data_IF_778525241425
#
_entry.id   IF_778525241425
#
_cell.length_a   1.000
_cell.length_b   1.000
_cell.length_c   1.000
_cell.angle_alpha   90.00
_cell.angle_beta   90.00
_cell.angle_gamma   90.00
#
_symmetry.space_group_name_H-M   'P 1'
#
loop_
_entity.id
_entity.type
_entity.pdbx_description
1 polymer ?
#
# COMPACT_ATOMS: atom_id res chain seq x y z
N UNK A 1 26.30 9.63 9.92
CA UNK A 1 27.13 8.38 10.11
C UNK A 1 28.19 9.11 9.71
N UNK A 2 29.48 8.94 10.91
CA UNK A 2 30.64 9.25 10.81
C UNK A 2 30.50 11.31 10.47
N UNK A 3 29.68 11.85 11.25
CA UNK A 3 29.33 12.97 10.49
C UNK A 3 28.41 13.63 9.90
N UNK A 4 28.51 12.43 8.47
CA UNK A 4 27.62 12.60 7.35
C UNK A 4 26.52 12.29 7.62
N UNK A 5 25.70 13.30 7.37
CA UNK A 5 24.17 13.46 7.02
C UNK A 5 23.39 12.66 6.50
N UNK A 6 22.29 11.82 6.48
CA UNK A 6 21.81 11.03 6.04
C UNK A 6 20.04 11.77 5.39
N UNK A 7 20.01 11.99 4.33
CA UNK A 7 18.39 12.52 3.80
C UNK A 7 17.53 11.27 3.37
N UNK A 8 18.01 10.03 2.95
CA UNK A 8 17.42 9.10 2.42
C UNK A 8 18.10 7.81 2.32
N UNK A 9 17.35 6.64 2.07
CA UNK A 9 17.49 5.46 2.65
C UNK A 9 18.59 5.16 1.38
N UNK A 10 18.88 5.44 0.38
CA UNK A 10 19.98 5.47 -0.83
C UNK A 10 21.34 6.16 0.20
N UNK A 11 21.24 7.18 0.88
CA UNK A 11 22.68 7.95 1.12
C UNK A 11 23.33 7.16 2.36
N UNK A 12 21.98 6.27 2.82
CA UNK A 12 22.92 4.83 4.08
C UNK A 12 23.65 3.93 3.34
N UNK A 13 22.94 3.66 2.47
CA UNK A 13 23.37 2.50 1.88
C UNK A 13 24.30 2.42 0.75
N UNK A 14 24.44 3.88 -0.08
CA UNK A 14 25.81 4.51 -0.32
C UNK A 14 27.17 4.73 0.56
N UNK A 15 26.97 5.15 1.53
CA UNK A 15 27.55 5.01 2.87
C UNK A 15 28.34 3.13 2.78
N UNK A 16 27.72 2.53 3.32
CA UNK A 16 27.94 1.30 3.61
C UNK A 16 28.75 0.70 2.48
N UNK A 17 28.34 1.10 1.44
CA UNK A 17 28.95 -0.06 0.19
C UNK A 17 30.03 0.37 -0.18
N UNK A 18 30.44 1.74 0.45
CA UNK A 18 31.93 1.95 0.44
C UNK A 18 32.69 1.78 1.29
N UNK A 19 32.28 0.88 2.55
CA UNK A 19 33.09 0.54 3.87
C UNK A 19 33.65 -1.00 3.25
N UNK A 20 34.39 -1.47 4.17
CA UNK A 20 35.18 -2.96 4.25
C UNK A 20 34.64 -3.43 5.53
N UNK A 21 34.57 -5.11 5.21
CA UNK A 21 33.88 -5.55 6.67
C UNK A 21 35.48 -5.32 7.53
N UNK A 22 34.57 -5.36 9.22
CA UNK A 22 35.85 -5.10 9.77
C UNK A 22 35.99 -3.94 9.94
N UNK A 23 35.29 -2.65 8.87
CA UNK A 23 35.52 -1.03 9.74
C UNK A 23 34.37 -0.89 10.96
N UNK A 24 34.72 0.37 11.80
CA UNK A 24 34.00 1.16 12.87
C UNK A 24 33.24 1.87 12.30
N UNK A 25 31.66 1.88 12.15
CA UNK A 25 31.01 3.43 12.23
C UNK A 25 30.45 3.71 13.41
N UNK A 26 30.32 5.59 13.10
CA UNK A 26 29.52 6.00 14.46
C UNK A 26 27.91 6.36 13.96
N UNK A 27 26.79 5.78 14.64
CA UNK A 27 26.16 6.12 14.01
C UNK A 27 25.21 6.76 15.33
N UNK A 28 24.87 7.88 14.66
CA UNK A 28 23.42 8.46 15.20
C UNK A 28 22.14 8.43 14.92
N UNK A 29 21.44 7.80 16.12
CA UNK A 29 19.96 6.88 15.94
C UNK A 29 19.72 7.72 16.59
N UNK A 30 18.19 8.09 16.13
CA UNK A 30 16.61 8.31 16.86
C UNK A 30 16.11 7.35 17.31
N UNK A 31 15.35 7.67 18.34
CA UNK A 31 14.28 6.72 18.81
C UNK A 31 13.12 6.97 18.18
N UNK A 32 11.91 6.03 17.81
CA UNK A 32 11.22 6.50 17.03
C UNK A 32 10.12 7.52 17.95
N UNK A 33 9.36 8.64 17.94
CA UNK A 33 8.74 9.14 18.50
C UNK A 33 6.99 8.80 18.55
N UNK A 34 6.55 7.38 18.14
CA UNK A 34 5.66 6.78 18.58
C UNK A 34 5.77 6.26 20.09
N UNK A 35 6.73 6.33 20.68
CA UNK A 35 7.11 5.40 22.00
C UNK A 35 7.74 6.52 22.91
N UNK A 36 7.66 8.29 22.80
CA UNK A 36 8.24 8.94 23.22
C UNK A 36 8.87 10.16 22.77
N UNK A 37 9.35 11.11 23.51
CA UNK A 37 10.09 12.35 22.70
C UNK A 37 11.54 11.46 21.72
N UNK A 38 11.83 12.30 20.83
CA UNK A 38 12.80 11.69 19.82
C UNK A 38 14.06 12.01 21.13
N UNK A 39 14.94 11.17 21.37
CA UNK A 39 16.30 11.20 21.67
C UNK A 39 17.19 10.57 20.56
N UNK A 40 18.03 11.17 20.52
CA UNK A 40 19.41 10.93 19.63
C UNK A 40 20.78 10.26 20.99
N UNK A 41 20.87 9.33 20.13
CA UNK A 41 22.38 9.00 20.39
C UNK A 41 23.25 7.99 19.82
N UNK A 42 24.96 8.38 20.18
CA UNK A 42 25.73 8.04 19.03
C UNK A 42 26.09 5.86 19.33
N UNK A 43 25.95 5.42 17.88
CA UNK A 43 26.39 4.00 18.76
C UNK A 43 27.32 4.07 17.69
N UNK A 44 28.34 3.38 17.97
CA UNK A 44 29.85 2.75 17.72
C UNK A 44 28.80 1.30 17.16
N UNK A 45 29.36 0.75 16.08
CA UNK A 45 28.81 -0.31 15.05
C UNK A 45 30.15 -0.86 14.09
N UNK A 46 30.25 -2.17 14.63
CA UNK A 46 31.62 -2.54 13.57
C UNK A 46 30.33 -3.63 12.52
N UNK A 47 31.11 -3.07 11.29
CA UNK A 47 30.68 -3.78 10.16
C UNK A 47 31.21 -4.94 10.09
N UNK A 48 30.05 -6.32 9.69
CA UNK A 48 30.21 -7.59 9.45
C UNK A 48 30.82 -7.69 7.96
N UNK A 49 31.61 -8.70 7.35
CA UNK A 49 30.90 -9.63 6.04
C UNK A 49 29.45 -9.64 5.69
N UNK A 50 29.53 -8.86 4.65
CA UNK A 50 27.77 -9.14 3.88
C UNK A 50 28.08 -10.50 3.20
N UNK A 51 28.63 -10.90 2.62
CA UNK A 51 28.68 -12.62 1.97
C UNK A 51 28.71 -13.84 2.91
N UNK A 52 29.51 -13.39 4.43
CA UNK A 52 29.12 -14.37 5.36
C UNK A 52 28.35 -14.27 5.93
N UNK A 53 27.61 -12.90 6.19
CA UNK A 53 26.35 -13.15 7.06
C UNK A 53 25.27 -13.99 5.98
N UNK A 54 24.86 -13.43 4.66
CA UNK A 54 23.78 -14.30 4.25
C UNK A 54 24.47 -15.88 3.74
N UNK A 55 25.49 -15.91 3.69
CA UNK A 55 26.12 -17.40 3.81
C UNK A 55 25.82 -18.20 5.52
N UNK A 56 25.83 -17.76 6.10
CA UNK A 56 25.77 -18.32 7.78
C UNK A 56 23.88 -18.45 7.92
N UNK A 57 23.15 -17.63 7.07
CA UNK A 57 21.63 -17.79 7.22
C UNK A 57 21.25 -19.02 6.16
N UNK A 58 22.25 -19.37 5.26
CA UNK A 58 21.71 -20.28 3.84
C UNK A 58 22.00 -21.85 5.12
N UNK A 59 22.71 -21.85 5.84
CA UNK A 59 22.81 -23.05 7.13
C UNK A 59 23.88 -23.96 6.44
N UNK A 60 23.82 -24.28 5.03
CA UNK A 60 24.62 -25.55 3.89
C UNK A 60 23.88 -25.62 2.66
N UNK A 61 22.57 -24.89 2.53
CA UNK A 61 21.98 -24.60 1.70
C UNK A 61 22.36 -24.23 0.44
N UNK A 62 22.94 -25.23 -0.55
CA UNK A 62 23.98 -24.81 -1.64
C UNK A 62 23.50 -23.99 -3.13
N UNK A 63 21.68 -23.73 -3.05
CA UNK A 63 20.77 -23.59 -3.95
C UNK A 63 20.97 -21.56 -3.17
N UNK A 64 20.79 -21.63 -2.11
CA UNK A 64 20.63 -20.16 -0.98
C UNK A 64 22.16 -19.94 -1.34
N UNK A 65 22.98 -20.50 -1.13
CA UNK A 65 24.65 -19.91 -1.71
C UNK A 65 25.06 -19.69 -2.46
N UNK A 66 24.45 -20.07 -3.60
CA UNK A 66 24.38 -20.10 -5.32
C UNK A 66 23.66 -18.60 -5.85
N UNK A 67 22.77 -18.57 -5.05
CA UNK A 67 21.67 -17.30 -5.09
C UNK A 67 22.42 -15.44 -5.00
N UNK A 68 23.09 -16.00 -3.83
CA UNK A 68 24.12 -14.99 -3.06
C UNK A 68 25.22 -14.79 -3.81
N UNK A 69 25.94 -15.83 -4.80
CA UNK A 69 26.71 -15.11 -5.42
C UNK A 69 26.50 -14.86 -6.62
N UNK A 70 25.03 -15.42 -6.88
CA UNK A 70 24.31 -14.81 -8.29
C UNK A 70 23.75 -13.43 -8.59
N UNK A 71 23.56 -12.94 -7.19
CA UNK A 71 23.27 -11.70 -6.94
C UNK A 71 24.72 -10.28 -6.26
N UNK A 72 25.74 -10.95 -6.95
CA UNK A 72 26.90 -10.12 -7.05
C UNK A 72 27.59 -9.87 -5.71
N UNK A 73 27.18 -10.45 -4.37
CA UNK A 73 28.18 -10.02 -3.79
C UNK A 73 29.23 -10.25 -2.84
N UNK A 74 30.15 -9.48 -3.18
CA UNK A 74 31.78 -10.28 -2.68
C UNK A 74 32.05 -10.22 -1.60
N UNK A 75 32.86 -10.99 -1.46
CA UNK A 75 33.80 -11.05 0.26
C UNK A 75 34.29 -9.59 0.19
N UNK A 76 34.54 -9.54 1.49
CA UNK A 76 35.17 -7.66 2.21
C UNK A 76 34.13 -7.16 1.94
N UNK A 77 32.86 -7.09 1.62
CA UNK A 77 31.34 -6.01 1.74
C UNK A 77 31.24 -5.81 2.92
N UNK A 78 31.81 -4.33 3.34
CA UNK A 78 30.59 -3.23 4.88
C UNK A 78 29.26 -4.19 4.91
N UNK A 79 28.79 -4.95 5.96
CA UNK A 79 27.74 -4.80 6.49
C UNK A 79 27.26 -4.73 8.00
N UNK A 80 25.86 -3.54 7.44
CA UNK A 80 25.74 -3.18 8.79
C UNK A 80 24.53 -4.26 9.67
N UNK A 81 24.36 -5.69 8.90
CA UNK A 81 23.44 -6.29 9.74
C UNK A 81 21.59 -5.83 9.49
N UNK A 82 21.29 -4.90 9.02
CA UNK A 82 19.99 -4.30 8.49
C UNK A 82 19.43 -4.42 7.03
N UNK A 83 18.72 -4.70 7.01
CA UNK A 83 17.89 -4.96 5.55
C UNK A 83 16.17 -4.26 5.34
N UNK A 84 16.00 -3.54 4.49
CA UNK A 84 14.78 -3.24 4.54
C UNK A 84 14.43 -2.03 4.95
N UNK A 85 15.48 -1.00 4.35
CA UNK A 85 15.68 0.23 5.04
C UNK A 85 14.61 1.74 4.39
N UNK A 86 13.82 2.04 5.19
CA UNK A 86 12.62 2.86 4.58
C UNK A 86 13.04 4.40 5.06
N UNK A 87 12.55 5.27 4.60
CA UNK A 87 12.29 6.57 4.35
C UNK A 87 11.44 6.73 5.12
N UNK A 88 11.55 8.05 6.21
CA UNK A 88 10.89 8.30 7.34
C UNK A 88 9.14 8.87 6.79
N UNK A 89 9.00 9.19 5.73
CA UNK A 89 8.36 9.47 5.01
C UNK A 89 6.93 8.30 4.07
N UNK A 90 8.13 7.07 4.27
CA UNK A 90 7.46 6.14 4.13
C UNK A 90 5.59 5.52 3.50
N UNK A 91 5.13 6.47 5.32
CA UNK A 91 3.49 6.21 5.52
C UNK A 91 2.81 6.93 4.65
N UNK A 92 3.59 8.43 4.39
CA UNK A 92 2.97 9.24 3.69
C UNK A 92 2.70 8.98 1.79
N UNK A 93 4.24 8.24 1.68
CA UNK A 93 4.14 8.56 -0.21
C UNK A 93 3.55 7.68 -0.48
N UNK A 94 2.82 7.04 0.01
CA UNK A 94 1.57 6.40 -1.17
C UNK A 94 0.41 6.99 -1.35
N UNK A 95 0.41 8.01 -0.73
CA UNK A 95 -0.75 9.27 -0.74
C UNK A 95 -0.02 10.38 -1.96
N UNK A 96 1.01 10.29 -1.92
CA UNK A 96 2.08 11.19 -2.59
C UNK A 96 2.02 11.18 -3.93
N UNK A 97 1.52 9.67 -4.50
CA UNK A 97 1.54 9.20 -5.79
C UNK A 97 1.16 9.81 -6.71
N UNK A 98 -0.17 10.66 -7.09
CA UNK A 98 -0.56 11.49 -8.10
C UNK A 98 0.06 13.04 -8.25
N UNK A 99 0.83 12.82 -7.06
CA UNK A 99 1.56 14.09 -6.85
C UNK A 99 3.09 14.08 -7.40
N UNK A 100 3.34 12.86 -8.01
CA UNK A 100 5.33 13.12 -7.74
C UNK A 100 5.39 13.55 -8.79
N UNK A 101 6.68 13.98 -8.91
CA UNK A 101 7.24 14.75 -9.75
C UNK A 101 7.78 14.31 -10.98
N UNK A 102 7.41 14.48 -12.61
CA UNK A 102 7.70 13.97 -13.70
C UNK A 102 6.16 13.65 -14.37
N UNK A 103 5.19 13.28 -13.55
CA UNK A 103 3.84 13.15 -14.10
C UNK A 103 3.55 14.25 -15.05
N UNK A 104 2.72 14.06 -16.20
CA UNK A 104 2.08 14.77 -16.92
C UNK A 104 0.38 15.15 -16.41
N UNK A 105 0.07 16.08 -16.45
CA UNK A 105 -1.15 16.61 -16.41
C UNK A 105 -2.30 15.65 -16.45
N UNK A 106 -2.18 14.72 -17.85
CA UNK A 106 -3.28 13.99 -17.95
C UNK A 106 -2.64 12.58 -17.11
N UNK A 107 -1.72 12.38 -16.68
CA UNK A 107 -1.47 11.23 -15.75
C UNK A 107 -1.82 11.20 -13.95
N UNK A 108 -1.59 12.38 -13.47
CA UNK A 108 -1.68 13.14 -12.59
C UNK A 108 -3.47 12.82 -12.65
N UNK A 109 -4.52 13.48 -13.07
CA UNK A 109 -5.91 13.30 -13.56
C UNK A 109 -6.33 11.88 -13.23
N UNK A 110 -5.51 10.83 -14.02
CA UNK A 110 -5.99 9.68 -14.05
C UNK A 110 -5.76 8.85 -12.84
N UNK A 111 -4.45 9.20 -12.21
CA UNK A 111 -4.25 8.64 -10.67
C UNK A 111 -4.74 9.22 -10.28
N UNK A 112 -5.48 10.46 -9.49
CA UNK A 112 -6.56 11.42 -8.63
C UNK A 112 -7.54 10.16 -9.00
N UNK A 113 -7.95 10.31 -10.10
CA UNK A 113 -9.32 9.73 -10.30
C UNK A 113 -9.34 8.33 -9.81
N UNK A 114 -8.75 7.35 -9.67
CA UNK A 114 -8.04 5.88 -9.43
C UNK A 114 -7.36 6.21 -7.69
N UNK A 115 -7.31 7.37 -7.30
CA UNK A 115 -6.91 7.14 -6.04
C UNK A 115 -7.89 6.59 -4.75
N UNK A 116 -8.93 6.74 -4.56
CA UNK A 116 -9.74 6.26 -4.26
C UNK A 116 -9.85 4.61 -3.86
N UNK A 117 -9.24 4.07 -5.19
CA UNK A 117 -9.21 2.62 -5.20
C UNK A 117 -7.98 2.00 -5.16
N UNK A 118 -7.04 3.12 -5.19
CA UNK A 118 -5.54 2.72 -5.27
C UNK A 118 -5.34 2.66 -3.13
N UNK A 119 -5.94 3.43 -2.70
CA UNK A 119 -6.22 3.64 -0.99
C UNK A 119 -7.10 3.02 -0.58
N UNK A 120 -8.06 2.14 -1.32
CA UNK A 120 -9.07 1.70 -0.62
C UNK A 120 -8.76 0.54 0.78
N UNK A 121 -7.34 0.04 0.19
CA UNK A 121 -7.22 -1.34 1.36
C UNK A 121 -6.42 -0.68 2.57
N UNK A 122 -6.08 0.62 2.30
CA UNK A 122 -4.91 1.03 3.23
C UNK A 122 -5.98 0.48 5.12
N UNK A 123 -6.61 1.18 5.25
CA UNK A 123 -7.44 0.80 6.42
C UNK A 123 -7.57 -0.39 7.12
N UNK A 124 -8.03 -1.83 5.60
CA UNK A 124 -7.62 -3.06 6.43
C UNK A 124 -6.41 -3.21 6.76
N UNK A 125 -5.37 -3.05 6.01
CA UNK A 125 -3.93 -3.54 6.25
C UNK A 125 -3.40 -2.80 7.19
N UNK A 126 -4.02 -1.62 8.15
CA UNK A 126 -3.47 -0.77 8.81
C UNK A 126 -4.37 -0.64 10.35
N UNK A 127 -5.45 -2.04 10.26
CA UNK A 127 -5.97 -2.43 11.82
C UNK A 127 -6.75 -0.99 11.45
N UNK A 128 -7.61 -0.57 11.06
CA UNK A 128 -8.63 0.71 10.79
C UNK A 128 -7.75 2.00 10.79
N UNK A 129 -6.30 2.13 10.28
CA UNK A 129 -5.34 3.42 10.58
C UNK A 129 -5.23 3.87 9.32
N UNK A 130 -5.66 5.52 8.77
CA UNK A 130 -5.02 5.68 8.06
C UNK A 130 -3.36 5.60 7.36
N UNK A 131 -2.82 5.14 8.06
CA UNK A 131 -1.21 4.69 7.84
C UNK A 131 -0.79 4.22 9.35
N UNK A 132 0.86 3.55 8.86
CA UNK A 132 1.34 2.93 10.32
C UNK A 132 1.45 4.07 11.06
N UNK A 133 1.15 3.46 12.25
CA UNK A 133 1.25 4.79 13.00
C UNK A 133 2.53 5.21 13.88
N UNK A 134 3.95 4.25 13.57
CA UNK A 134 4.98 4.29 13.55
C UNK A 134 5.85 4.78 12.88
N UNK A 135 5.51 5.12 11.54
CA UNK A 135 5.96 5.71 10.71
C UNK A 135 5.27 7.11 10.44
N UNK A 136 3.97 7.21 10.93
CA UNK A 136 2.91 8.45 10.57
C UNK A 136 4.11 9.94 11.89
N UNK A 137 4.28 8.64 13.13
CA UNK A 137 5.15 9.58 14.11
C UNK A 137 6.39 10.33 13.75
N UNK A 138 7.12 10.15 12.64
CA UNK A 138 8.47 10.94 12.22
C UNK A 138 7.45 12.20 11.29
N UNK A 139 6.21 11.93 10.62
CA UNK A 139 5.80 12.99 10.00
C UNK A 139 5.65 13.94 10.99
N UNK A 140 6.22 15.45 10.02
CA UNK A 140 5.85 16.51 10.41
C UNK A 140 5.04 17.55 9.63
N UNK A 141 4.34 18.56 9.73
CA UNK A 141 3.77 19.61 9.42
C UNK A 141 5.08 20.36 8.25
N UNK A 142 4.86 20.74 7.18
CA UNK A 142 5.74 20.95 6.23
C UNK A 142 5.98 22.72 6.41
N UNK A 143 6.50 23.16 6.09
CA UNK A 143 6.10 25.02 5.69
C UNK A 143 5.48 25.88 5.03
N UNK A 144 4.61 26.77 5.46
CA UNK A 144 3.41 27.47 5.09
C UNK A 144 2.43 27.63 6.06
N UNK A 145 1.52 28.76 5.54
CA UNK A 145 0.70 29.44 6.28
C UNK A 145 -0.31 28.12 6.66
N UNK A 146 -1.25 27.12 6.04
CA UNK A 146 -1.86 26.31 6.75
C UNK A 146 -1.21 25.47 8.06
N UNK A 147 0.09 24.68 7.57
CA UNK A 147 0.81 24.32 8.66
C UNK A 147 1.09 24.91 9.96
N UNK A 148 1.78 26.34 9.35
CA UNK A 148 1.71 27.15 10.66
C UNK A 148 0.95 27.30 11.39
N UNK A 149 -0.55 27.06 11.30
CA UNK A 149 -1.87 27.47 11.97
C UNK A 149 -2.67 26.25 12.60
N UNK A 150 -2.63 24.81 11.83
CA UNK A 150 -2.83 23.72 12.37
C UNK A 150 -1.68 22.96 12.91
N UNK A 151 -0.18 23.27 12.69
CA UNK A 151 0.48 22.34 13.25
C UNK A 151 0.69 20.91 12.62
N UNK A 152 1.53 20.04 13.28
CA UNK A 152 1.58 18.30 12.56
C UNK A 152 0.37 17.95 13.05
N UNK A 153 -0.46 18.05 14.35
CA UNK A 153 -1.39 17.40 15.04
C UNK A 153 -2.61 17.43 14.38
N UNK A 154 -2.98 19.17 14.25
CA UNK A 154 -3.65 19.08 13.01
C UNK A 154 -3.87 19.17 11.36
N UNK A 155 -2.39 19.00 11.25
CA UNK A 155 -2.38 18.61 9.37
C UNK A 155 -3.27 17.02 9.22
N UNK A 156 -2.31 16.40 10.31
CA UNK A 156 -2.83 15.15 10.17
C UNK A 156 -4.03 14.77 10.71
N UNK A 157 -4.85 15.13 11.43
CA UNK A 157 -6.39 15.31 11.70
C UNK A 157 -6.93 15.45 10.52
N UNK A 158 -6.57 16.47 10.27
CA UNK A 158 -7.31 17.17 8.84
C UNK A 158 -7.08 15.83 7.45
N UNK A 159 -5.90 15.24 7.42
CA UNK A 159 -5.86 14.34 6.58
C UNK A 159 -6.66 13.14 6.63
N UNK A 160 -6.77 12.30 8.15
CA UNK A 160 -7.72 11.24 8.68
C UNK A 160 -9.17 11.47 8.27
N UNK A 161 -9.77 13.01 8.50
CA UNK A 161 -10.79 13.49 8.21
C UNK A 161 -11.58 13.20 6.47
N UNK A 162 -10.37 13.78 5.72
CA UNK A 162 -10.56 13.58 4.68
C UNK A 162 -10.68 12.72 4.06
N UNK A 163 -9.61 11.66 4.51
CA UNK A 163 -9.37 10.53 3.79
C UNK A 163 -10.87 9.50 4.12
N UNK A 164 -11.24 9.70 5.35
CA UNK A 164 -12.39 8.99 5.97
C UNK A 164 -13.25 9.30 5.21
N UNK A 165 -14.00 10.65 4.91
CA UNK A 165 -14.63 11.25 3.83
C UNK A 165 -15.07 10.33 2.19
N UNK A 166 -13.66 10.60 2.08
CA UNK A 166 -13.70 9.95 0.91
C UNK A 166 -13.65 8.52 0.42
N UNK A 167 -13.21 8.00 1.45
CA UNK A 167 -13.24 6.57 2.11
C UNK A 167 -14.66 6.01 1.71
N UNK A 168 -15.10 6.26 2.79
CA UNK A 168 -17.09 5.98 3.11
C UNK A 168 -17.67 6.16 1.65
N UNK A 169 -17.01 7.37 0.97
CA UNK A 169 -18.02 7.77 0.18
C UNK A 169 -17.93 6.67 -1.38
N UNK A 170 -16.70 6.41 -1.22
CA UNK A 170 -15.87 5.58 -2.38
C UNK A 170 -16.82 4.15 -1.93
N UNK A 171 -16.53 3.24 -1.21
CA UNK A 171 -16.99 2.40 -0.92
C UNK A 171 -18.46 1.93 -0.73
N UNK A 172 -19.70 3.41 -0.32
CA UNK A 172 -20.93 3.68 -0.72
C UNK A 172 -21.22 3.58 -1.84
N UNK A 173 -20.30 4.58 -2.99
CA UNK A 173 -20.42 3.82 -4.84
C UNK A 173 -20.13 2.65 -5.13
N UNK A 174 -19.55 2.01 -4.68
CA UNK A 174 -19.36 0.23 -4.99
C UNK A 174 -20.16 -0.48 -4.67
N UNK A 175 -20.78 0.19 -2.93
CA UNK A 175 -21.59 -0.59 -2.63
C UNK A 175 -22.78 -0.52 -3.74
N UNK A 176 -23.14 0.63 -4.07
CA UNK A 176 -24.20 0.88 -5.01
C UNK A 176 -24.12 0.20 -6.72
N UNK A 177 -22.98 0.24 -6.69
CA UNK A 177 -22.79 -0.52 -7.86
C UNK A 177 -22.89 -2.10 -7.73
N UNK A 178 -23.05 -2.76 -6.37
CA UNK A 178 -23.52 -4.16 -6.12
C UNK A 178 -24.37 -4.52 -6.97
N UNK A 179 -24.74 -5.71 -8.40
CA UNK A 179 -26.10 -5.85 -8.73
C UNK A 179 -26.71 -7.04 -8.04
N UNK A 180 -27.22 -6.38 -6.46
CA UNK A 180 -28.45 -6.81 -6.29
C UNK A 180 -29.56 -5.52 -5.78
N UNK A 181 -30.62 -6.46 -5.72
CA UNK A 181 -31.78 -5.12 -5.25
C UNK A 181 -31.87 -5.68 -3.85
N UNK A 182 -31.69 -4.34 -2.98
CA UNK A 182 -31.93 -2.55 -3.51
C UNK A 182 -30.63 -1.95 -3.92
N UNK A 183 -29.76 -2.57 -3.57
CA UNK A 183 -28.35 -1.30 -4.49
C UNK A 183 -29.11 -0.84 -6.10
N UNK A 184 -28.88 0.04 -6.33
CA UNK A 184 -28.69 0.69 -7.56
C UNK A 184 -28.04 -0.16 -8.99
N UNK A 185 -26.70 -0.99 -8.43
CA UNK A 185 -26.28 -1.58 -9.66
C UNK A 185 -27.14 -2.62 -9.68
N UNK A 186 -28.09 -3.22 -9.06
CA UNK A 186 -28.88 -3.97 -9.83
C UNK A 186 -29.93 -3.55 -11.04
N UNK A 187 -30.70 -2.44 -10.74
CA UNK A 187 -31.31 -2.23 -11.91
C UNK A 187 -30.58 -1.57 -13.01
N UNK A 188 -28.93 -0.90 -12.73
CA UNK A 188 -28.34 -0.53 -14.10
C UNK A 188 -27.92 -1.83 -14.54
N UNK A 189 -27.69 -3.30 -13.89
CA UNK A 189 -27.69 -4.89 -14.95
C UNK A 189 -28.29 -5.27 -15.56
N UNK A 190 -30.00 -4.84 -14.69
CA UNK A 190 -31.10 -5.47 -15.60
C UNK A 190 -31.22 -4.38 -16.82
N UNK A 191 -30.85 -2.86 -16.67
CA UNK A 191 -30.51 -2.01 -17.90
C UNK A 191 -29.91 -2.22 -18.92
N UNK A 192 -28.46 -2.72 -18.53
CA UNK A 192 -27.54 -2.71 -19.81
C UNK A 192 -27.77 -4.41 -20.20
N UNK A 193 -28.49 -5.19 -19.31
CA UNK A 193 -28.98 -6.72 -19.93
C UNK A 193 -29.60 -6.80 -20.95
N UNK A 194 -31.06 -5.58 -20.78
CA UNK A 194 -31.74 -4.82 -21.68
C UNK A 194 -31.37 -4.83 -23.33
N UNK A 195 -29.90 -3.91 -23.16
CA UNK A 195 -29.43 -3.15 -23.92
C UNK A 195 -28.35 -4.13 -24.80
N UNK A 196 -27.80 -4.88 -24.34
CA UNK A 196 -27.03 -6.02 -24.45
C UNK A 196 -28.34 -6.94 -25.56
N UNK A 197 -28.83 -7.53 -24.74
CA UNK A 197 -30.02 -8.33 -25.58
C UNK A 197 -30.49 -7.85 -26.66
N UNK A 198 -31.31 -6.66 -26.99
CA UNK A 198 -31.61 -6.58 -27.93
C UNK A 198 -30.38 -6.19 -29.00
N UNK A 199 -29.20 -5.59 -28.68
CA UNK A 199 -28.08 -5.90 -29.85
C UNK A 199 -27.72 -6.81 -30.17
N UNK A 200 -27.72 -7.99 -29.28
CA UNK A 200 -27.30 -9.12 -29.64
C UNK A 200 -28.48 -9.96 -30.44
N UNK A 201 -29.66 -10.33 -30.03
CA UNK A 201 -30.51 -10.71 -30.30
C UNK A 201 -31.90 -9.64 -31.66
N UNK A 202 -31.13 -9.61 -32.72
CA UNK A 202 -31.77 -9.13 -33.24
C UNK A 202 -32.70 -9.50 -34.15
N UNK A 203 -34.03 -9.63 -33.70
CA UNK A 203 -34.74 -10.53 -34.54
C UNK A 203 -35.58 -11.65 -33.70
N UNK A 204 -35.65 -11.90 -33.12
CA UNK A 204 -35.90 -12.57 -31.75
C UNK A 204 -37.27 -12.15 -31.01
N UNK A 205 -38.71 -12.98 -30.96
CA UNK A 205 -39.43 -12.70 -29.78
C UNK A 205 -39.51 -12.19 -29.17
N UNK A 206 -39.88 -11.19 -28.79
CA UNK A 206 -40.37 -10.34 -27.40
C UNK A 206 -40.55 -10.81 -26.14
N UNK A 207 -41.16 -11.45 -26.56
CA UNK A 207 -41.74 -12.80 -25.10
C UNK A 207 -40.76 -13.80 -24.54
N UNK A 208 -39.98 -14.10 -25.16
CA UNK A 208 -38.58 -15.08 -24.93
C UNK A 208 -37.76 -14.19 -24.61
N UNK A 209 -37.28 -12.96 -24.69
CA UNK A 209 -36.49 -11.99 -24.33
C UNK A 209 -36.85 -11.37 -22.88
N UNK A 210 -38.26 -11.08 -22.56
CA UNK A 210 -38.80 -10.61 -21.28
C UNK A 210 -38.47 -11.91 -19.97
N UNK A 211 -39.35 -12.98 -20.47
CA UNK A 211 -38.82 -14.42 -19.53
C UNK A 211 -37.18 -14.78 -19.36
N UNK A 212 -36.20 -14.13 -19.99
CA UNK A 212 -34.93 -14.11 -20.33
C UNK A 212 -34.08 -13.02 -18.63
N UNK A 213 -34.94 -12.45 -19.32
CA UNK A 213 -34.54 -11.22 -18.48
C UNK A 213 -35.25 -11.60 -16.72
N UNK A 214 -35.89 -12.07 -16.30
CA UNK A 214 -36.90 -12.22 -15.45
C UNK A 214 -36.29 -13.50 -14.88
N UNK A 215 -35.61 -14.10 -15.25
CA UNK A 215 -34.92 -15.17 -14.77
C UNK A 215 -33.66 -14.81 -14.74
N UNK A 216 -33.04 -14.04 -15.25
CA UNK A 216 -31.36 -13.52 -15.38
C UNK A 216 -31.31 -12.88 -13.69
N UNK A 217 -32.58 -11.71 -13.37
CA UNK A 217 -32.97 -11.29 -12.59
C UNK A 217 -32.58 -12.19 -11.41
N UNK A 218 -33.37 -13.42 -10.81
CA UNK A 218 -33.31 -13.91 -10.00
C UNK A 218 -32.37 -14.90 -10.07
N UNK A 219 -31.38 -15.15 -10.87
CA UNK A 219 -30.28 -15.44 -10.53
C UNK A 219 -29.09 -14.89 -10.32
N UNK A 220 -29.24 -13.40 -10.97
CA UNK A 220 -28.20 -12.80 -9.93
C UNK A 220 -28.23 -12.51 -8.68
N UNK A 221 -29.15 -12.23 -7.97
CA UNK A 221 -29.40 -12.40 -6.10
C UNK A 221 -28.63 -13.69 -5.71
N UNK A 222 -29.37 -14.62 -6.28
CA UNK A 222 -28.80 -16.44 -5.28
C UNK A 222 -27.51 -16.47 -6.01
N UNK A 223 -26.87 -15.83 -7.20
CA UNK A 223 -25.29 -15.94 -7.38
C UNK A 223 -24.76 -15.06 -6.03
N UNK A 224 -25.33 -14.15 -6.42
CA UNK A 224 -24.33 -12.97 -4.84
C UNK A 224 -24.54 -13.45 -3.74
N UNK A 225 -26.15 -14.38 -3.29
CA UNK A 225 -25.98 -15.16 -1.90
C UNK A 225 -25.17 -16.39 -1.93
N UNK A 226 -24.80 -16.78 -3.16
CA UNK A 226 -23.80 -17.98 -2.87
C UNK A 226 -22.44 -17.66 -2.70
N UNK A 227 -22.17 -16.13 -3.65
CA UNK A 227 -20.60 -15.51 -3.06
C UNK A 227 -20.46 -15.07 -2.05
N UNK A 228 -21.58 -15.18 -1.35
CA UNK A 228 -21.15 -14.52 0.23
C UNK A 228 -21.21 -15.25 1.05
N UNK A 229 -22.04 -16.82 0.88
CA UNK A 229 -22.12 -17.80 1.69
C UNK A 229 -21.25 -18.74 1.60
N UNK A 230 -20.34 -19.26 0.33
CA UNK A 230 -19.76 -19.89 0.55
C UNK A 230 -18.56 -19.94 1.50
N UNK A 231 -17.46 -18.59 1.43
CA UNK A 231 -16.91 -18.57 2.20
C UNK A 231 -16.84 -18.22 3.63
N UNK A 232 -18.43 -18.18 4.19
CA UNK A 232 -19.02 -18.94 5.65
C UNK A 232 -18.95 -20.07 6.00
N UNK A 233 -19.67 -20.87 4.39
CA UNK A 233 -20.15 -22.11 4.91
C UNK A 233 -18.86 -23.38 4.72
N UNK A 234 -17.86 -23.03 3.66
CA UNK A 234 -16.77 -24.00 3.37
C UNK A 234 -15.85 -24.16 4.37
N UNK A 235 -15.47 -22.70 5.34
CA UNK A 235 -14.67 -23.35 6.59
C UNK A 235 -15.15 -23.94 7.60
N UNK A 236 -16.49 -24.85 7.75
CA UNK A 236 -16.76 -25.47 8.76
C UNK A 236 -17.06 -26.68 7.93
N UNK A 237 -16.48 -27.06 7.03
CA UNK A 237 -16.75 -28.60 6.18
C UNK A 237 -14.96 -28.98 5.90
N UNK A 238 -13.85 -28.01 6.63
CA UNK A 238 -12.39 -28.30 6.45
C UNK A 238 -11.69 -28.16 7.27
#
# INVERSE_FOLDING_TARGET
>A
VDDIALENPEDLTNVLNARVAGDTILLTVGTNPFYGPMETRTVEATLTDKKAYYYELCGGDSECKSNVDDAGIDDGEGFLGVSGIRSADSAARVYGLPFEDGLTIGQRAVLVALSPLLFGAVPIQNQGQTMVLQERAFLSAGEGLVPSILGTVGMLGLFDFLFWIMWISFLLGVANLIPLIPFDGGHMVRDAGHIVARRVMRGSNPLKIERLADRLSGYSSLFVLALVMIPIILPRFF
#
